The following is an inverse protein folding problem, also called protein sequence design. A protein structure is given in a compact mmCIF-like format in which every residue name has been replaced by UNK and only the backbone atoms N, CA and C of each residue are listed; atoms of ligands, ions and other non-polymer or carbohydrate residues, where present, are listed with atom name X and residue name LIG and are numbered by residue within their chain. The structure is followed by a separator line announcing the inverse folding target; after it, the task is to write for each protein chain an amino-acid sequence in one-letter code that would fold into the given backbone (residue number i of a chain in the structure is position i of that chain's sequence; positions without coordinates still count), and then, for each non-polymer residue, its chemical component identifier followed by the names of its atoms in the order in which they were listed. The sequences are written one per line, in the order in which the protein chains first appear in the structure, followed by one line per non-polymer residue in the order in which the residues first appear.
data_IF_556291585530
#
_entry.id   IF_556291585530
#
_cell.length_a   1.000
_cell.length_b   1.000
_cell.length_c   1.000
_cell.angle_alpha   90.00
_cell.angle_beta   90.00
_cell.angle_gamma   90.00
#
_symmetry.space_group_name_H-M   'P 1'
#
loop_
_entity.id
_entity.type
_entity.pdbx_description
1 polymer ?
#
# COMPACT_ATOMS: atom_id res chain seq x y z
N UNK A 1 30.98 54.82 32.34
CA UNK A 1 30.45 53.11 32.68
C UNK A 1 30.55 52.79 31.68
N UNK A 2 31.20 51.58 30.76
CA UNK A 2 31.04 51.32 29.04
C UNK A 2 31.07 49.96 29.55
N UNK A 3 29.80 49.58 29.14
CA UNK A 3 29.68 48.22 29.02
C UNK A 3 30.30 47.38 28.19
N UNK A 4 31.16 46.90 28.50
CA UNK A 4 31.88 45.80 27.63
C UNK A 4 31.43 45.02 27.03
N UNK A 5 30.99 44.98 25.34
CA UNK A 5 30.34 44.05 24.59
C UNK A 5 31.27 43.08 24.83
N UNK A 6 30.91 41.47 25.56
CA UNK A 6 31.45 40.30 25.38
C UNK A 6 31.89 39.52 23.57
N UNK A 7 32.90 40.05 23.70
CA UNK A 7 33.11 39.50 22.36
C UNK A 7 33.20 37.79 21.91
N UNK A 8 32.19 36.96 21.94
CA UNK A 8 32.73 35.86 21.66
C UNK A 8 31.50 34.82 21.81
N UNK A 9 30.44 34.80 21.52
CA UNK A 9 29.54 33.85 20.78
C UNK A 9 28.93 33.69 19.31
N UNK A 10 30.25 33.80 18.74
CA UNK A 10 30.19 32.54 17.36
C UNK A 10 29.12 31.54 17.30
N UNK A 11 28.21 31.84 17.04
CA UNK A 11 27.09 30.80 16.48
C UNK A 11 27.42 29.37 15.94
N UNK A 12 27.37 28.31 16.02
CA UNK A 12 27.98 27.17 15.35
C UNK A 12 27.77 27.23 13.66
N UNK A 13 28.34 26.64 12.89
CA UNK A 13 27.89 26.71 11.34
C UNK A 13 26.52 26.18 11.25
N UNK A 14 25.49 26.63 10.63
CA UNK A 14 24.07 26.18 9.82
C UNK A 14 24.25 24.87 10.44
N UNK A 15 25.31 24.06 9.05
CA UNK A 15 25.18 22.74 9.10
C UNK A 15 25.59 21.95 10.16
N UNK A 16 26.11 22.70 11.26
CA UNK A 16 26.63 21.79 12.78
C UNK A 16 24.86 21.69 13.12
N UNK A 17 24.57 22.97 13.14
CA UNK A 17 22.85 23.31 14.12
C UNK A 17 21.86 22.57 13.15
N UNK A 18 22.15 22.11 12.14
CA UNK A 18 21.05 21.34 11.15
C UNK A 18 21.19 19.84 11.56
N UNK A 19 22.37 19.59 11.51
CA UNK A 19 23.25 17.60 12.40
C UNK A 19 22.64 17.59 13.34
N UNK A 20 21.83 18.90 14.27
CA UNK A 20 21.47 18.07 15.76
C UNK A 20 20.28 17.26 15.74
N UNK A 21 20.31 16.02 16.64
CA UNK A 21 19.53 14.91 16.50
C UNK A 21 18.01 15.62 17.39
N UNK A 22 18.18 16.81 17.53
CA UNK A 22 16.91 17.56 17.97
C UNK A 22 16.03 17.99 16.64
N UNK A 23 16.90 18.53 15.70
CA UNK A 23 15.85 18.77 14.59
C UNK A 23 15.46 17.86 14.05
N UNK A 24 16.32 17.14 13.44
CA UNK A 24 15.77 15.71 12.80
C UNK A 24 14.56 15.02 13.57
N UNK A 25 14.24 14.89 14.68
CA UNK A 25 13.34 14.36 15.48
C UNK A 25 11.86 15.17 15.68
N UNK A 26 12.31 16.69 15.50
CA UNK A 26 11.27 17.62 15.05
C UNK A 26 10.58 17.73 13.72
N UNK A 27 11.65 17.50 12.50
CA UNK A 27 11.27 17.19 11.59
C UNK A 27 10.39 15.66 10.97
N UNK A 28 11.08 14.75 11.79
CA UNK A 28 10.62 13.31 11.67
C UNK A 28 9.12 13.20 12.01
N UNK A 29 8.83 13.87 13.44
CA UNK A 29 7.74 13.76 14.22
C UNK A 29 6.66 14.83 13.24
N UNK A 30 7.15 15.70 12.64
CA UNK A 30 6.10 16.18 11.71
C UNK A 30 5.76 15.67 10.50
N UNK A 31 6.82 14.94 10.00
CA UNK A 31 6.64 14.37 8.35
C UNK A 31 5.58 13.05 9.09
N UNK A 32 5.82 12.14 10.19
CA UNK A 32 5.64 10.94 9.84
C UNK A 32 4.32 11.10 10.26
N UNK A 33 3.55 12.20 10.84
CA UNK A 33 2.30 12.53 10.76
C UNK A 33 1.40 12.54 9.95
N UNK A 34 1.75 12.71 8.29
CA UNK A 34 0.94 13.74 7.83
C UNK A 34 1.64 12.60 5.92
N UNK A 35 2.81 12.18 6.07
CA UNK A 35 3.48 11.20 5.14
C UNK A 35 3.32 10.23 5.27
N UNK A 36 3.18 8.89 4.07
CA UNK A 36 3.54 7.35 4.74
C UNK A 36 5.04 6.70 5.43
N UNK A 37 4.95 6.02 5.93
CA UNK A 37 6.49 5.77 6.97
C UNK A 37 7.94 5.55 5.31
N UNK A 38 6.90 4.56 4.14
CA UNK A 38 8.47 4.64 3.32
C UNK A 38 8.73 5.95 2.46
N UNK A 39 8.00 7.12 2.79
CA UNK A 39 8.57 8.53 2.41
C UNK A 39 8.99 9.37 3.16
N UNK A 40 8.64 8.75 4.48
CA UNK A 40 9.40 10.39 5.22
C UNK A 40 10.72 10.72 5.70
N UNK A 41 11.39 9.20 5.40
CA UNK A 41 12.99 9.87 5.31
C UNK A 41 13.54 10.78 3.77
N UNK A 42 12.78 10.52 2.98
CA UNK A 42 12.83 11.20 1.73
C UNK A 42 12.96 13.01 1.69
N UNK A 43 11.19 12.86 2.30
CA UNK A 43 10.60 14.22 2.79
C UNK A 43 11.84 14.73 3.65
N UNK A 44 12.04 14.33 4.90
CA UNK A 44 13.26 14.39 5.66
C UNK A 44 14.28 15.46 4.93
N UNK A 45 14.76 14.28 4.30
CA UNK A 45 16.19 14.58 3.56
C UNK A 45 15.82 16.29 2.57
N UNK A 46 14.89 15.91 2.10
CA UNK A 46 14.22 17.03 0.96
C UNK A 46 14.52 18.62 2.16
N UNK A 47 13.84 18.70 3.22
CA UNK A 47 13.64 19.82 4.00
C UNK A 47 14.80 20.06 4.44
N UNK A 48 15.79 19.21 4.84
CA UNK A 48 17.20 19.58 5.26
C UNK A 48 18.05 19.93 4.24
N UNK A 49 17.76 19.87 2.90
CA UNK A 49 18.75 19.90 2.15
C UNK A 49 18.33 21.49 1.54
N UNK A 50 16.78 21.67 1.43
CA UNK A 50 15.88 23.27 1.55
C UNK A 50 16.74 24.10 2.18
N UNK A 51 16.65 23.49 3.63
CA UNK A 51 17.02 24.57 4.72
C UNK A 51 18.68 25.04 4.28
N UNK A 52 19.50 23.91 4.21
CA UNK A 52 21.08 24.35 3.97
C UNK A 52 20.95 25.07 2.53
N UNK A 53 20.38 24.79 1.46
CA UNK A 53 20.25 25.82 0.60
C UNK A 53 19.86 27.33 0.58
N UNK A 54 19.23 27.83 1.84
CA UNK A 54 18.65 28.86 2.22
C UNK A 54 19.70 29.63 2.53
N UNK A 55 19.94 30.74 2.08
CA UNK A 55 20.28 32.25 2.46
C UNK A 55 20.49 33.11 3.91
N UNK A 56 19.18 32.48 4.14
CA UNK A 56 18.47 33.58 5.37
C UNK A 56 18.15 32.87 6.96
N UNK A 57 18.50 31.93 7.02
CA UNK A 57 18.69 30.80 8.47
C UNK A 57 18.93 31.57 9.64
N UNK A 58 17.58 31.94 10.07
CA UNK A 58 17.81 32.97 11.66
C UNK A 58 19.41 32.07 12.28
N UNK A 59 20.30 32.96 13.18
CA UNK A 59 21.16 32.41 13.76
C UNK A 59 20.66 32.04 15.48
N UNK A 60 19.54 32.77 15.21
CA UNK A 60 19.25 31.98 16.97
C UNK A 60 18.37 30.97 16.95
N UNK A 61 18.80 29.96 17.73
CA UNK A 61 18.07 28.35 18.32
C UNK A 61 16.69 28.19 17.40
N UNK A 62 15.58 28.88 18.53
CA UNK A 62 14.22 28.77 18.64
C UNK A 62 13.77 29.26 17.12
N UNK A 63 14.46 30.40 16.96
CA UNK A 63 14.03 30.73 15.29
C UNK A 63 14.15 30.01 14.23
N UNK A 64 15.48 29.14 14.40
CA UNK A 64 15.69 28.58 13.40
C UNK A 64 14.81 27.34 13.38
N UNK A 65 14.50 26.60 15.10
CA UNK A 65 13.04 25.41 14.28
C UNK A 65 11.91 25.44 14.20
N UNK A 66 11.82 27.13 15.05
CA UNK A 66 9.98 27.74 13.77
C UNK A 66 10.49 27.95 12.25
N UNK A 67 11.16 28.36 11.82
CA UNK A 67 11.71 28.28 10.27
C UNK A 67 11.61 27.22 9.93
N UNK A 68 12.41 26.15 10.28
CA UNK A 68 12.26 24.51 9.82
C UNK A 68 11.21 24.19 10.12
N UNK A 69 10.39 24.47 10.91
CA UNK A 69 8.59 24.22 10.57
C UNK A 69 7.84 24.73 9.69
N UNK A 70 8.39 25.52 9.58
CA UNK A 70 7.62 26.31 8.07
C UNK A 70 8.25 25.51 6.80
N UNK A 71 9.28 25.64 6.63
CA UNK A 71 10.11 25.02 5.39
C UNK A 71 9.26 23.61 5.24
N UNK A 72 9.30 22.36 6.41
CA UNK A 72 8.44 21.14 6.67
C UNK A 72 7.04 21.14 6.46
N UNK A 73 6.23 22.23 6.90
CA UNK A 73 4.87 22.22 6.46
C UNK A 73 4.94 22.63 5.03
N UNK A 74 5.41 23.18 4.46
CA UNK A 74 5.48 23.35 2.34
C UNK A 74 5.79 22.50 1.96
N UNK A 75 6.64 21.48 2.37
CA UNK A 75 7.32 20.25 1.68
C UNK A 75 6.42 19.11 1.58
N UNK A 76 5.61 19.34 3.18
CA UNK A 76 4.93 18.38 3.38
C UNK A 76 3.26 18.79 2.27
N UNK A 77 2.90 19.62 2.42
CA UNK A 77 2.05 20.25 1.16
C UNK A 77 2.20 19.89 -0.12
N UNK A 78 3.45 20.48 -0.51
CA UNK A 78 4.03 19.94 -1.97
C UNK A 78 4.06 18.19 -2.11
N UNK A 79 4.30 18.08 -1.33
CA UNK A 79 4.38 15.75 -1.77
C UNK A 79 2.85 15.51 -1.76
N UNK A 80 2.04 16.33 -1.31
CA UNK A 80 0.46 15.79 -1.33
C UNK A 80 -0.15 16.25 -2.52
N UNK A 81 0.46 17.86 -2.98
CA UNK A 81 0.16 18.49 -4.21
C UNK A 81 0.93 17.49 -5.64
N UNK A 82 2.22 16.92 -5.23
CA UNK A 82 2.55 16.23 -6.30
C UNK A 82 1.88 15.02 -6.72
N UNK A 83 1.91 14.43 -5.19
CA UNK A 83 0.77 12.87 -5.50
C UNK A 83 -0.36 13.20 -5.73
N UNK A 84 -1.14 14.19 -6.23
CA UNK A 84 -2.32 14.62 -6.11
C UNK A 84 -2.10 15.04 -7.94
N UNK A 85 -1.30 14.94 -8.62
CA UNK A 85 -0.58 15.71 -9.75
C UNK A 85 -0.33 14.83 -10.73
N UNK A 86 1.02 13.96 -10.53
CA UNK A 86 1.11 12.67 -10.70
C UNK A 86 -0.01 11.75 -11.78
N UNK A 87 0.21 11.85 -12.49
CA UNK A 87 -0.78 10.79 -13.11
C UNK A 87 0.31 9.09 -12.26
N UNK A 88 -1.26 8.24 -11.98
CA UNK A 88 -0.44 7.62 -11.44
C UNK A 88 0.24 6.61 -12.47
N UNK A 89 1.82 6.81 -12.77
CA UNK A 89 2.49 6.24 -13.76
C UNK A 89 2.19 4.71 -13.39
N UNK A 90 2.06 4.21 -14.98
CA UNK A 90 1.54 2.62 -14.54
C UNK A 90 2.55 2.33 -13.51
N UNK A 91 2.12 1.82 -12.39
CA UNK A 91 3.43 1.27 -11.70
C UNK A 91 3.54 0.05 -12.72
N UNK A 92 5.00 0.18 -12.67
CA UNK A 92 5.91 -1.36 -13.32
C UNK A 92 4.49 -2.59 -13.02
N UNK A 93 4.63 -3.27 -13.44
CA UNK A 93 3.75 -4.46 -13.50
C UNK A 93 4.63 -5.56 -12.89
N UNK A 94 5.43 -5.57 -12.44
CA UNK A 94 6.75 -6.10 -11.55
C UNK A 94 6.40 -5.97 -10.01
N UNK A 95 5.80 -5.80 -9.25
CA UNK A 95 5.57 -6.20 -8.20
C UNK A 95 4.05 -6.22 -7.92
N UNK A 96 3.96 -7.80 -8.40
CA UNK A 96 2.52 -8.11 -8.20
C UNK A 96 2.15 -8.54 -6.64
N UNK A 97 2.40 -6.93 -5.86
CA UNK A 97 1.62 -6.65 -4.55
C UNK A 97 0.47 -7.42 -4.23
N UNK A 98 0.28 -8.54 -3.65
CA UNK A 98 -1.28 -8.11 -3.35
C UNK A 98 -2.28 -7.65 -3.16
N UNK A 99 -3.05 -7.83 -4.66
CA UNK A 99 -4.05 -7.22 -4.71
C UNK A 99 -4.98 -6.93 -3.69
N UNK A 100 -5.31 -5.36 -3.77
CA UNK A 100 -6.10 -5.13 -2.52
C UNK A 100 -7.13 -5.51 -2.60
N UNK A 101 -7.62 -6.30 -1.10
CA UNK A 101 -8.48 -7.34 -1.12
C UNK A 101 -9.75 -7.07 -1.72
N UNK A 102 -10.20 -5.80 -2.13
CA UNK A 102 -11.06 -5.58 -3.30
C UNK A 102 -10.71 -4.68 -4.30
N UNK A 103 -10.90 -5.59 -5.21
CA UNK A 103 -10.57 -5.18 -6.59
C UNK A 103 -11.42 -4.18 -7.37
N UNK A 104 -10.93 -3.21 -8.31
CA UNK A 104 -12.13 -2.12 -9.07
C UNK A 104 -13.16 -2.90 -9.32
N UNK A 105 -12.81 -4.43 -9.74
CA UNK A 105 -13.76 -4.93 -10.40
C UNK A 105 -14.74 -5.35 -9.14
N UNK A 106 -14.74 -5.15 -7.93
CA UNK A 106 -15.61 -5.67 -7.22
C UNK A 106 -16.31 -4.40 -6.80
N UNK A 107 -15.83 -3.09 -6.65
CA UNK A 107 -16.73 -1.89 -6.53
C UNK A 107 -17.56 -1.52 -7.80
N UNK A 108 -17.13 -1.71 -8.91
CA UNK A 108 -18.04 -2.20 -10.05
C UNK A 108 -19.21 -2.98 -9.90
N UNK A 109 -18.69 -4.18 -9.62
CA UNK A 109 -20.19 -4.57 -9.16
C UNK A 109 -21.16 -4.71 -8.25
N UNK A 110 -20.87 -4.18 -7.04
CA UNK A 110 -21.50 -3.44 -6.16
C UNK A 110 -22.19 -1.93 -6.91
N UNK A 111 -21.82 -1.13 -7.67
CA UNK A 111 -22.98 -0.25 -7.78
C UNK A 111 -24.07 -0.80 -8.93
N UNK A 112 -23.25 -1.59 -9.68
CA UNK A 112 -24.36 -2.48 -10.77
C UNK A 112 -25.46 -2.32 -10.45
N UNK A 113 -25.36 -3.45 -8.51
CA UNK A 113 -26.71 -3.68 -7.81
C UNK A 113 -27.02 -2.70 -6.89
N UNK A 114 -26.72 -1.76 -7.18
CA UNK A 114 -27.45 -0.44 -6.56
C UNK A 114 -28.22 0.19 -7.52
N UNK A 115 -28.31 -0.40 -9.34
CA UNK A 115 -29.00 0.35 -10.10
C UNK A 115 -30.22 -1.19 -10.80
N UNK A 116 -29.86 -2.16 -10.30
CA UNK A 116 -30.32 -3.08 -10.52
C UNK A 116 -32.05 -2.75 -10.56
N UNK A 117 -32.95 -3.19 -11.24
CA UNK A 117 -34.29 -2.47 -11.41
C UNK A 117 -34.39 -1.08 -12.05
N UNK A 118 -33.47 -0.54 -12.20
CA UNK A 118 -33.94 0.96 -12.70
C UNK A 118 -32.57 1.27 -13.55
N UNK A 119 -33.08 1.39 -15.09
CA UNK A 119 -32.59 1.30 -16.20
C UNK A 119 -32.04 2.94 -16.96
N UNK A 120 -32.55 3.96 -16.27
CA UNK A 120 -32.33 4.74 -16.43
C UNK A 120 -31.26 5.45 -14.96
N UNK A 121 -31.26 5.00 -13.90
CA UNK A 121 -30.03 4.44 -12.93
C UNK A 121 -28.80 3.76 -13.47
N UNK A 122 -29.22 2.66 -14.19
CA UNK A 122 -28.21 1.82 -14.70
C UNK A 122 -27.42 2.63 -15.73
N UNK A 123 -27.98 3.34 -16.96
CA UNK A 123 -27.56 4.53 -17.84
C UNK A 123 -26.42 5.51 -17.28
N UNK A 124 -27.00 6.03 -15.79
CA UNK A 124 -26.88 7.20 -15.47
C UNK A 124 -24.85 6.63 -14.96
N UNK A 125 -25.24 5.18 -14.20
CA UNK A 125 -24.04 4.46 -13.98
C UNK A 125 -22.47 4.62 -15.02
N UNK A 126 -23.51 3.89 -16.31
CA UNK A 126 -22.19 3.81 -17.31
C UNK A 126 -21.52 5.34 -17.58
N UNK A 127 -22.48 6.57 -18.00
CA UNK A 127 -22.03 7.69 -17.70
C UNK A 127 -21.13 8.00 -17.27
N UNK A 128 -21.07 7.45 -15.60
CA UNK A 128 -20.14 8.27 -14.71
C UNK A 128 -18.89 6.73 -15.02
N UNK A 129 -18.65 5.75 -15.59
CA UNK A 129 -18.04 4.72 -15.50
C UNK A 129 -17.08 5.73 -17.08
N UNK A 130 -17.74 5.79 -17.89
CA UNK A 130 -17.32 6.36 -18.81
C UNK A 130 -16.11 8.09 -18.50
N UNK A 131 -17.38 8.61 -17.64
CA UNK A 131 -16.44 10.08 -16.88
C UNK A 131 -15.35 9.70 -16.52
N UNK A 132 -15.01 8.56 -15.83
CA UNK A 132 -13.83 7.99 -15.04
C UNK A 132 -12.80 7.52 -16.12
N UNK A 133 -12.92 7.00 -17.38
CA UNK A 133 -12.53 6.61 -18.20
C UNK A 133 -11.47 8.33 -18.94
N UNK A 134 -12.13 9.50 -18.55
CA UNK A 134 -11.57 10.53 -19.20
C UNK A 134 -12.78 11.30 -20.13
N UNK A 135 -13.33 10.19 -20.58
CA UNK A 135 -14.91 11.43 -21.54
C UNK A 135 -15.68 12.40 -20.49
N UNK A 136 -15.86 13.91 -21.39
CA UNK A 136 -16.62 14.63 -21.09
C UNK A 136 -17.81 14.87 -21.03
N UNK A 137 -18.66 14.62 -20.00
CA UNK A 137 -20.08 14.13 -19.60
C UNK A 137 -20.61 15.20 -20.98
N UNK A 138 -20.15 16.45 -21.68
CA UNK A 138 -20.93 16.68 -22.79
C UNK A 138 -20.65 16.01 -24.14
N UNK A 139 -19.95 15.02 -24.64
CA UNK A 139 -19.64 14.08 -25.25
C UNK A 139 -20.70 13.22 -25.49
N UNK A 140 -20.70 12.69 -23.62
CA UNK A 140 -21.68 11.92 -23.87
C UNK A 140 -23.48 12.48 -23.56
N UNK A 141 -23.32 13.74 -23.39
CA UNK A 141 -24.91 14.05 -23.49
C UNK A 141 -25.24 14.40 -25.17
N UNK A 142 -24.19 14.77 -26.20
CA UNK A 142 -24.71 14.66 -27.48
C UNK A 142 -24.75 13.35 -28.27
N UNK A 143 -24.26 12.23 -27.83
CA UNK A 143 -24.22 11.03 -28.37
C UNK A 143 -25.71 10.47 -27.55
N UNK A 144 -25.99 10.47 -26.17
CA UNK A 144 -27.44 10.06 -25.62
C UNK A 144 -28.59 11.36 -26.17
N UNK A 145 -28.33 12.26 -27.22
CA UNK A 145 -29.23 13.35 -27.42
C UNK A 145 -29.70 13.84 -26.07
N UNK A 146 -29.59 14.17 -25.14
CA UNK A 146 -29.85 14.98 -24.19
C UNK A 146 -28.95 15.78 -23.40
N UNK A 147 -29.57 16.93 -23.03
CA UNK A 147 -28.71 18.21 -22.45
C UNK A 147 -28.08 18.23 -21.98
N UNK A 148 -26.53 18.46 -22.41
CA UNK A 148 -25.78 18.65 -20.57
C UNK A 148 -26.04 19.21 -19.48
N UNK A 149 -26.60 19.88 -19.34
CA UNK A 149 -27.34 20.01 -18.38
C UNK A 149 -27.88 18.74 -17.20
N UNK A 150 -28.54 18.06 -17.71
CA UNK A 150 -29.44 16.92 -17.33
C UNK A 150 -28.48 15.85 -17.07
N UNK A 151 -27.17 15.88 -18.03
CA UNK A 151 -26.35 14.80 -17.59
C UNK A 151 -25.80 14.60 -16.62
N UNK A 152 -25.33 16.08 -16.19
CA UNK A 152 -24.64 16.41 -14.95
C UNK A 152 -25.49 16.32 -13.96
N UNK A 153 -26.73 17.02 -13.84
CA UNK A 153 -27.70 16.77 -12.91
C UNK A 153 -28.18 15.62 -12.43
N UNK A 154 -28.41 14.81 -12.99
CA UNK A 154 -28.25 12.84 -12.91
C UNK A 154 -26.72 12.46 -12.08
N UNK A 155 -26.42 12.52 -12.56
CA UNK A 155 -24.68 12.33 -12.44
C UNK A 155 -23.85 12.37 -10.87
N UNK A 156 -24.69 14.06 -10.97
CA UNK A 156 -24.55 14.74 -9.87
C UNK A 156 -25.12 13.71 -8.73
N UNK A 157 -26.35 13.73 -9.20
CA UNK A 157 -27.64 12.87 -8.02
C UNK A 157 -26.20 11.57 -7.41
N UNK A 158 -26.97 11.03 -9.02
CA UNK A 158 -26.09 9.49 -8.59
C UNK A 158 -24.78 9.83 -7.84
N UNK A 159 -23.62 10.48 -7.61
CA UNK A 159 -22.33 10.08 -6.75
C UNK A 159 -23.21 10.70 -5.28
N UNK A 160 -23.69 11.28 -5.07
CA UNK A 160 -24.13 11.48 -3.81
C UNK A 160 -24.87 10.60 -3.28
N UNK A 161 -25.74 9.66 -4.13
CA UNK A 161 -26.65 8.34 -3.78
C UNK A 161 -25.79 7.10 -3.31
N UNK A 162 -24.54 7.32 -4.06
CA UNK A 162 -23.34 6.30 -3.64
C UNK A 162 -22.88 6.43 -2.84
N UNK A 163 -22.60 7.77 -2.48
CA UNK A 163 -21.90 8.15 -1.20
C UNK A 163 -22.43 8.11 0.16
N UNK A 164 -23.89 7.92 -0.28
CA UNK A 164 -24.52 8.00 1.28
C UNK A 164 -24.96 6.92 1.41
N UNK A 165 -25.18 5.73 0.15
CA UNK A 165 -24.99 4.03 0.86
C UNK A 165 -23.83 3.66 1.28
N UNK A 166 -22.81 4.02 0.46
CA UNK A 166 -21.14 3.77 1.20
C UNK A 166 -20.96 4.02 2.70
N UNK A 167 -21.57 5.55 2.66
CA UNK A 167 -21.49 5.88 4.35
C UNK A 167 -22.35 5.03 5.31
N UNK A 168 -23.57 4.81 4.83
CA UNK A 168 -23.98 3.80 5.88
C UNK A 168 -23.55 2.37 6.42
N UNK A 169 -23.02 1.65 4.98
CA UNK A 169 -22.42 0.24 5.53
C UNK A 169 -21.17 0.26 5.91
N UNK A 170 -20.38 1.73 5.85
CA UNK A 170 -19.07 2.01 6.52
C UNK A 170 -19.28 2.30 7.97
N UNK A 171 -20.64 3.24 8.65
CA UNK A 171 -21.24 2.73 9.53
C UNK A 171 -21.62 2.09 10.42
N UNK A 172 -22.11 0.58 9.63
CA UNK A 172 -22.49 -0.50 10.38
C UNK A 172 -21.30 -0.94 10.25
N UNK A 173 -20.12 -1.07 9.82
CA UNK A 173 -18.83 -2.00 9.55
C UNK A 173 -18.34 -1.69 11.19
N UNK A 174 -18.34 0.14 11.50
CA UNK A 174 -17.30 0.62 12.53
C UNK A 174 -18.43 0.09 13.60
N UNK A 175 -19.72 0.22 13.44
CA UNK A 175 -21.04 -0.26 15.18
C UNK A 175 -20.64 -1.68 15.02
N UNK A 176 -19.81 -2.19 14.15
CA UNK A 176 -19.96 -4.23 14.46
C UNK A 176 -18.60 -3.82 15.21
N UNK A 177 -17.82 -3.44 14.56
CA UNK A 177 -16.13 -3.52 15.21
C UNK A 177 -16.13 -2.80 16.59
N UNK A 178 -16.90 -1.74 16.84
CA UNK A 178 -16.86 -1.29 18.11
C UNK A 178 -17.59 -2.12 19.06
N UNK A 179 -18.64 -2.48 18.37
CA UNK A 179 -19.40 -3.95 19.64
C UNK A 179 -18.68 -5.28 20.13
N UNK A 180 -17.75 -5.36 19.16
CA UNK A 180 -16.50 -6.76 19.30
C UNK A 180 -15.54 -6.34 20.11
N UNK A 181 -14.80 -4.85 19.74
CA UNK A 181 -14.48 -4.26 20.76
C UNK A 181 -14.80 -4.35 22.74
N UNK A 182 -16.06 -3.69 22.36
CA UNK A 182 -16.23 -3.81 23.70
C UNK A 182 -16.75 -4.92 23.88
N UNK A 183 -17.09 -5.99 23.45
CA UNK A 183 -17.28 -7.73 23.83
C UNK A 183 -15.67 -8.11 24.38
N UNK A 184 -14.98 -7.49 23.40
CA UNK A 184 -13.27 -8.38 24.04
C UNK A 184 -12.81 -7.16 25.17
N UNK A 185 -13.17 -6.27 25.62
CA UNK A 185 -12.98 -5.53 26.49
C UNK A 185 -13.50 -5.85 27.96
N UNK A 186 -14.58 -6.39 27.56
CA UNK A 186 -15.79 -6.63 28.99
C UNK A 186 -15.37 -8.02 28.76
N UNK A 187 -15.39 -8.89 28.10
CA UNK A 187 -15.36 -10.96 28.03
C UNK A 187 -14.32 -10.84 29.51
N UNK A 188 -14.62 -11.26 30.12
CA UNK A 188 -13.88 -12.33 31.64
C UNK A 188 -12.91 -12.92 31.07
N UNK A 189 -11.18 -12.30 30.76
CA UNK A 189 -10.05 -13.21 30.87
C UNK A 189 -10.37 -14.04 31.79
N UNK A 190 -10.42 -15.43 31.01
CA UNK A 190 -10.26 -16.59 31.86
C UNK A 190 -8.70 -16.42 32.53
N UNK A 191 -8.76 -16.32 34.06
CA UNK A 191 -7.95 -16.45 34.41
C UNK A 191 -7.03 -17.58 33.94
N UNK A 192 -5.37 -17.71 33.62
CA UNK A 192 -4.95 -18.57 33.48
C UNK A 192 -4.78 -19.61 34.20
N UNK A 193 -5.46 -20.46 34.19
CA UNK A 193 -5.82 -21.72 35.55
C UNK A 193 -4.32 -22.31 35.05
N UNK A 194 -3.49 -21.87 36.96
CA UNK A 194 -2.08 -21.85 36.77
C UNK A 194 -1.86 -23.78 36.16
N UNK A 195 -0.50 -23.83 35.04
CA UNK A 195 -0.92 -24.97 34.59
C UNK A 195 -0.98 -25.88 35.64
N UNK A 196 -1.62 -27.06 35.71
CA UNK A 196 -1.00 -28.11 36.77
C UNK A 196 0.60 -28.27 36.84
N UNK A 197 0.90 -28.51 38.02
CA UNK A 197 2.37 -28.99 38.06
C UNK A 197 2.60 -30.36 36.84
N UNK A 198 3.23 -29.45 35.80
CA UNK A 198 3.57 -30.46 34.56
C UNK A 198 3.97 -31.62 34.80
N UNK A 199 3.84 -32.55 35.34
CA UNK A 199 4.46 -33.87 35.33
C UNK A 199 6.06 -33.58 35.29
N UNK A 200 7.25 -33.63 35.90
CA UNK A 200 8.84 -33.26 35.07
C UNK A 200 9.07 -34.68 34.75
N UNK A 201 8.89 -34.39 33.08
CA UNK A 201 9.55 -35.31 31.87
C UNK A 201 10.65 -35.45 32.36
N UNK A 202 11.35 -36.37 33.21
CA UNK A 202 12.58 -36.62 33.18
C UNK A 202 12.93 -37.05 31.81
N UNK A 203 14.35 -36.04 30.78
CA UNK A 203 14.24 -36.31 29.56
C UNK A 203 14.54 -37.61 29.37
N UNK A 204 14.49 -38.26 28.56
CA UNK A 204 14.41 -39.80 27.92
C UNK A 204 16.28 -39.67 27.54
N UNK A 205 17.31 -40.19 28.51
CA UNK A 205 18.49 -40.33 28.47
C UNK A 205 18.98 -40.69 26.94
N UNK A 206 18.10 -41.23 26.16
CA UNK A 206 18.10 -42.05 24.58
C UNK A 206 18.44 -40.99 23.51
N UNK A 207 17.44 -40.11 23.74
CA UNK A 207 17.27 -38.47 23.11
C UNK A 207 18.08 -37.41 23.53
N UNK A 208 18.40 -37.55 24.53
CA UNK A 208 19.44 -36.62 24.93
C UNK A 208 20.92 -36.96 24.30
N UNK A 209 21.41 -38.46 24.06
CA UNK A 209 22.40 -39.17 23.31
C UNK A 209 22.10 -38.74 22.02
N UNK A 210 20.99 -39.07 21.11
CA UNK A 210 20.85 -38.51 20.20
C UNK A 210 20.90 -37.48 19.87
N UNK A 211 20.80 -36.23 20.56
CA UNK A 211 21.15 -35.08 20.37
C UNK A 211 22.29 -34.53 20.04
N UNK A 212 23.46 -35.21 21.40
CA UNK A 212 24.54 -34.83 21.21
C UNK A 212 25.52 -35.61 20.20
N UNK A 213 24.85 -36.61 19.68
CA UNK A 213 25.45 -37.35 18.05
C UNK A 213 25.40 -36.25 16.77
N UNK A 214 23.80 -35.92 16.82
CA UNK A 214 23.61 -34.94 15.56
C UNK A 214 24.58 -33.69 15.58
N UNK A 215 24.80 -33.19 17.28
CA UNK A 215 25.71 -32.14 17.15
C UNK A 215 27.31 -32.02 16.90
N UNK A 216 27.31 -33.31 17.39
CA UNK A 216 28.97 -33.80 17.02
C UNK A 216 28.93 -33.98 15.40
N UNK A 217 27.97 -34.10 14.99
CA UNK A 217 27.78 -34.63 13.22
C UNK A 217 27.98 -33.71 12.41
N UNK A 218 27.08 -32.43 12.95
CA UNK A 218 27.05 -31.37 12.48
C UNK A 218 28.80 -30.31 12.49
N UNK A 219 29.72 -30.59 13.48
CA UNK A 219 30.69 -30.45 13.66
C UNK A 219 31.78 -31.19 12.79
N UNK A 220 31.44 -32.21 12.77
CA UNK A 220 32.10 -33.11 11.51
C UNK A 220 31.78 -32.94 10.20
N UNK A 221 30.96 -32.31 9.93
CA UNK A 221 30.28 -31.97 8.69
C UNK A 221 30.91 -30.57 8.41
N UNK A 222 31.07 -29.28 9.16
CA UNK A 222 31.77 -28.43 9.54
C UNK A 222 33.15 -28.51 9.20
N UNK A 223 33.83 -29.60 9.64
CA UNK A 223 35.28 -29.75 9.59
C UNK A 223 35.60 -30.19 8.29
N UNK A 224 34.38 -30.71 7.11
CA UNK A 224 34.52 -31.42 5.81
C UNK A 224 34.38 -32.89 6.14
N UNK A 225 35.05 -33.28 7.55
CA UNK A 225 35.07 -35.11 7.73
C UNK A 225 33.36 -35.52 7.09
N UNK A 226 33.41 -35.61 6.31
CA UNK A 226 32.37 -36.21 5.60
C UNK A 226 31.46 -37.27 5.48
N UNK A 227 32.55 -38.68 5.88
CA UNK A 227 32.19 -39.94 6.26
C UNK A 227 31.79 -39.94 7.32
N UNK A 228 32.46 -39.20 8.46
CA UNK A 228 32.34 -39.34 10.01
C UNK A 228 30.84 -38.58 10.23
N UNK A 229 30.72 -37.85 9.74
CA UNK A 229 29.52 -36.64 9.23
C UNK A 229 28.41 -37.75 9.44
N UNK A 230 28.24 -38.32 8.09
CA UNK A 230 26.76 -39.33 8.01
C UNK A 230 26.64 -40.64 8.75
N UNK A 231 27.88 -40.82 9.10
CA UNK A 231 28.11 -42.09 10.16
C UNK A 231 27.57 -41.95 11.60
N UNK A 232 27.82 -40.81 11.86
CA UNK A 232 27.18 -39.80 13.06
C UNK A 232 25.55 -38.97 13.12
N UNK A 233 25.07 -38.81 11.86
CA UNK A 233 24.11 -38.90 11.86
C UNK A 233 23.05 -40.26 11.87
N UNK A 234 23.31 -41.24 11.12
CA UNK A 234 22.86 -42.19 10.84
C UNK A 234 22.91 -42.87 12.17
N UNK A 235 24.01 -42.83 12.92
CA UNK A 235 23.65 -43.31 14.13
C UNK A 235 22.84 -42.90 15.14
N UNK A 236 22.73 -41.21 14.74
CA UNK A 236 21.59 -40.15 15.84
C UNK A 236 20.15 -40.93 15.24
N UNK A 237 19.82 -41.16 14.07
CA UNK A 237 18.58 -41.07 13.70
C UNK A 237 18.43 -42.48 14.24
N UNK A 238 19.39 -43.69 14.12
CA UNK A 238 18.69 -45.16 15.08
C UNK A 238 18.40 -45.05 16.50
N UNK A 239 18.02 -43.52 16.85
CA UNK A 239 17.74 -43.47 18.07
C UNK A 239 16.86 -42.97 18.22
N UNK A 240 16.77 -41.70 16.87
CA UNK A 240 15.52 -41.27 17.53
C UNK A 240 15.05 -40.60 15.73
N UNK A 241 14.44 -41.52 15.11
CA UNK A 241 14.20 -41.14 13.80
C UNK A 241 13.57 -39.68 13.68
N UNK A 242 12.64 -39.16 14.44
CA UNK A 242 11.71 -38.09 14.08
C UNK A 242 12.22 -37.07 14.39
N UNK A 243 13.69 -36.85 14.95
CA UNK A 243 14.55 -36.28 15.35
C UNK A 243 15.25 -35.65 13.99
N UNK A 244 15.81 -36.71 12.75
CA UNK A 244 16.43 -36.79 11.85
C UNK A 244 15.25 -35.25 10.30
N UNK A 245 14.09 -35.12 10.81
CA UNK A 245 13.46 -34.60 10.06
C UNK A 245 13.45 -33.19 10.09
N UNK A 246 14.56 -32.77 11.12
CA UNK A 246 14.73 -31.20 11.60
C UNK A 246 15.59 -30.73 10.21
N UNK A 247 15.52 -29.48 9.31
CA UNK A 247 15.99 -28.97 8.17
C UNK A 247 17.59 -29.20 7.76
N UNK A 248 18.01 -28.57 9.42
CA UNK A 248 19.31 -28.40 9.72
C UNK A 248 20.35 -30.05 9.16
N UNK A 249 19.75 -30.91 9.48
CA UNK A 249 20.00 -32.60 9.46
C UNK A 249 20.39 -32.93 8.42
N UNK A 250 19.18 -32.53 7.16
CA UNK A 250 18.87 -32.65 6.00
C UNK A 250 19.69 -32.20 5.03
N UNK A 251 20.00 -30.64 5.09
CA UNK A 251 21.11 -29.72 4.56
C UNK A 251 22.35 -30.42 5.29
N UNK A 252 22.71 -30.86 6.21
CA UNK A 252 23.95 -31.53 6.22
C UNK A 252 24.25 -32.73 5.88
N UNK A 253 23.32 -33.88 5.23
CA UNK A 253 23.45 -35.03 4.43
C UNK A 253 23.54 -34.75 3.10
N UNK A 254 22.81 -33.83 2.62
CA UNK A 254 22.88 -33.22 1.33
C UNK A 254 24.30 -33.01 1.02
N UNK A 255 24.66 -31.83 1.86
CA UNK A 255 26.38 -31.19 1.84
C UNK A 255 27.41 -32.70 1.88
N UNK A 256 27.08 -33.62 2.97
CA UNK A 256 28.07 -34.64 2.52
C UNK A 256 27.76 -35.29 1.66
N UNK A 257 27.19 -35.49 1.35
CA UNK A 257 26.66 -37.04 0.24
C UNK A 257 27.34 -35.96 -1.34
N UNK A 258 27.16 -34.77 -1.55
CA UNK A 258 27.37 -34.24 -2.05
C UNK A 258 29.11 -34.02 -2.67
N UNK A 259 29.87 -33.74 -1.24
CA UNK A 259 31.05 -33.90 -1.48
C UNK A 259 31.89 -34.87 -1.57
N UNK A 260 31.15 -36.13 -1.10
CA UNK A 260 31.74 -37.53 -1.40
C UNK A 260 31.81 -37.71 -2.71
N UNK A 261 30.65 -37.49 -3.83
CA UNK A 261 30.65 -37.46 -4.77
C UNK A 261 31.58 -36.85 -6.03
N UNK A 262 31.98 -35.47 -5.33
CA UNK A 262 32.85 -34.75 -6.23
C UNK A 262 34.05 -35.52 -5.90
N UNK A 263 34.74 -35.94 -4.11
CA UNK A 263 35.70 -36.72 -4.07
C UNK A 263 35.74 -37.92 -4.54
N UNK A 264 34.97 -38.82 -4.94
CA UNK A 264 34.94 -39.98 -5.93
C UNK A 264 35.15 -39.63 -7.41
N UNK A 265 34.35 -38.41 -8.05
CA UNK A 265 34.79 -38.47 -9.32
C UNK A 265 36.00 -37.68 -9.54
N UNK A 266 36.75 -37.14 -8.68
CA UNK A 266 38.39 -36.50 -8.80
C UNK A 266 39.38 -37.51 -8.30
N UNK A 267 38.46 -38.73 -7.36
CA UNK A 267 39.39 -40.21 -7.50
C UNK A 267 39.58 -40.86 -9.05
N UNK A 268 38.25 -41.09 -9.58
CA UNK A 268 38.38 -41.58 -10.90
C UNK A 268 38.94 -40.98 -12.16
N UNK A 269 39.06 -39.70 -12.00
CA UNK A 269 39.18 -39.12 -12.98
C UNK A 269 40.96 -39.96 -13.28
N UNK A 270 41.35 -39.81 -14.52
CA UNK A 270 42.35 -40.81 -15.68
C UNK A 270 43.36 -40.53 -15.02
N UNK A 271 44.32 -41.28 -14.44
CA UNK A 271 45.76 -40.89 -14.56
C UNK A 271 45.80 -40.80 -15.45
N UNK A 272 46.25 -41.62 -16.70
CA UNK A 272 46.58 -41.16 -17.89
C UNK A 272 46.93 -40.13 -18.80
N UNK A 273 47.53 -39.04 -18.60
CA UNK A 273 48.94 -38.87 -19.21
C UNK A 273 50.22 -38.53 -19.43
N UNK A 274 50.59 -39.75 -18.34
CA UNK A 274 52.09 -40.31 -18.87
C UNK A 274 52.31 -40.75 -20.41
N UNK A 275 52.72 -39.82 -21.19
CA UNK A 275 53.59 -39.61 -22.23
C UNK A 275 53.89 -41.42 -22.69
N UNK A 276 53.26 -41.65 -23.55
CA UNK A 276 53.29 -42.83 -24.34
C UNK A 276 53.94 -42.33 -25.61
N UNK A 277 55.79 -42.51 -25.44
CA UNK A 277 56.04 -42.05 -27.22
C UNK A 277 55.56 -42.90 -28.17
N UNK A 278 54.81 -42.15 -29.24
CA UNK A 278 54.71 -43.14 -30.38
C UNK A 278 55.54 -44.13 -31.34
N UNK A 279 55.44 -44.69 -31.27
CA UNK A 279 56.17 -45.53 -32.93
C UNK A 279 55.25 -45.34 -33.81
N UNK A 280 55.86 -45.03 -35.07
CA UNK A 280 55.50 -44.86 -36.62
C UNK A 280 54.37 -46.39 -37.13
N UNK A 281 53.83 -46.07 -38.13
CA UNK A 281 52.55 -46.59 -38.82
C UNK A 281 52.67 -47.88 -39.81
N UNK A 282 51.26 -48.44 -39.69
CA UNK A 282 50.92 -49.98 -40.53
C UNK A 282 50.17 -49.36 -41.04
N UNK A 283 49.18 -49.71 -42.29
CA UNK A 283 48.37 -49.69 -43.20
C UNK A 283 47.70 -50.80 -43.18
N UNK A 284 46.49 -50.36 -43.47
CA UNK A 284 45.25 -52.02 -44.35
C UNK A 284 44.13 -52.05 -43.67
N UNK A 285 43.31 -51.93 -44.47
CA UNK A 285 41.90 -53.22 -44.56
C UNK A 285 40.60 -52.83 -43.77
N UNK A 286 39.44 -53.04 -43.69
CA UNK A 286 38.95 -52.91 -45.00
C UNK A 286 37.18 -52.88 -44.41
N UNK A 287 36.59 -52.41 -45.52
CA UNK A 287 34.44 -52.46 -45.52
C UNK A 287 33.75 -52.86 -44.19
N UNK A 288 32.60 -51.45 -44.40
CA UNK A 288 31.32 -51.69 -43.81
C UNK A 288 30.68 -50.46 -43.47
N UNK A 289 29.85 -50.29 -44.58
CA UNK A 289 28.56 -49.07 -44.11
C UNK A 289 27.69 -49.20 -43.25
N UNK A 290 26.81 -48.09 -43.02
CA UNK A 290 26.82 -47.59 -41.52
C UNK A 290 24.89 -47.70 -41.90
N UNK A 291 24.08 -47.33 -40.79
CA UNK A 291 22.80 -47.50 -40.75
C UNK A 291 22.83 -45.88 -40.10
N UNK A 292 22.28 -44.52 -41.00
CA UNK A 292 21.97 -43.02 -40.81
C UNK A 292 20.36 -43.32 -39.98
N UNK A 293 20.92 -42.76 -38.90
CA UNK A 293 19.67 -42.16 -37.59
C UNK A 293 19.79 -40.76 -38.00
N UNK A 294 18.93 -40.06 -39.15
CA UNK A 294 19.02 -38.90 -39.20
C UNK A 294 17.90 -38.70 -38.14
N UNK A 295 18.14 -37.46 -37.09
CA UNK A 295 17.35 -36.15 -36.25
C UNK A 295 17.25 -34.69 -37.04
N UNK A 296 16.35 -34.30 -37.46
CA UNK A 296 16.21 -33.34 -38.22
C UNK A 296 16.54 -32.36 -36.96
N UNK A 297 17.18 -31.25 -37.39
CA UNK A 297 17.40 -29.74 -36.57
C UNK A 297 16.31 -29.37 -36.58
N UNK A 298 15.75 -28.79 -35.55
CA UNK A 298 14.47 -28.15 -35.22
C UNK A 298 15.12 -26.36 -35.63
N UNK A 299 14.44 -25.83 -36.74
CA UNK A 299 15.02 -24.34 -37.34
C UNK A 299 14.17 -23.46 -36.25
N UNK A 300 14.84 -23.58 -35.24
CA UNK A 300 14.11 -21.87 -34.51
C UNK A 300 13.85 -20.80 -35.77
N UNK A 301 12.71 -20.28 -35.76
CA UNK A 301 12.21 -19.15 -36.77
C UNK A 301 12.23 -18.05 -35.67
N UNK A 302 12.73 -17.16 -36.06
CA UNK A 302 12.55 -15.79 -34.96
C UNK A 302 10.94 -14.86 -35.01
N UNK A 303 10.24 -14.59 -34.23
CA UNK A 303 9.37 -14.21 -33.95
C UNK A 303 9.52 -12.44 -34.86
N UNK A 304 8.55 -12.61 -36.07
CA UNK A 304 8.18 -11.82 -36.73
C UNK A 304 7.48 -10.66 -36.49
N UNK A 305 8.40 -9.10 -36.29
CA UNK A 305 7.33 -7.77 -35.99
C UNK A 305 6.55 -7.99 -36.70
N UNK A 306 5.30 -7.55 -36.25
CA UNK A 306 4.00 -7.07 -37.00
C UNK A 306 4.65 -5.68 -37.68
N UNK A 307 4.02 -5.14 -38.60
CA UNK A 307 4.73 -4.25 -39.39
C UNK A 307 4.09 -2.82 -39.14
N UNK A 308 4.93 -1.92 -38.74
CA UNK A 308 4.79 -0.42 -38.43
C UNK A 308 3.70 -0.21 -40.07
N UNK A 309 2.49 0.29 -39.31
CA UNK A 309 2.23 0.80 -40.43
C UNK A 309 2.16 2.17 -39.98
N UNK A 310 2.75 2.59 -40.75
CA UNK A 310 3.16 3.98 -40.63
C UNK A 310 1.97 5.10 -41.44
N UNK A 311 0.98 5.39 -40.29
CA UNK A 311 0.09 6.58 -40.58
C UNK A 311 0.52 8.14 -41.37
N UNK A 312 -0.07 8.68 -42.18
CA UNK A 312 0.76 10.10 -42.43
C UNK A 312 0.32 11.21 -41.76
N UNK A 313 0.99 12.03 -41.50
CA UNK A 313 1.31 13.09 -40.88
C UNK A 313 -0.19 14.19 -41.00
N UNK A 314 -1.40 14.03 -40.06
CA UNK A 314 -2.57 15.11 -40.28
C UNK A 314 -1.93 16.12 -39.86
N UNK A 315 -2.27 17.19 -40.63
CA UNK A 315 -1.53 18.50 -40.69
C UNK A 315 -2.84 19.26 -39.73
N UNK A 316 -2.03 19.62 -38.81
CA UNK A 316 -2.84 20.37 -37.77
C UNK A 316 -3.05 22.11 -38.45
N UNK A 317 -4.02 22.27 -38.91
CA UNK A 317 -4.18 23.66 -39.41
C UNK A 317 -4.43 24.49 -37.64
N UNK A 318 -3.44 25.43 -38.08
CA UNK A 318 -3.65 26.36 -36.98
C UNK A 318 -5.03 27.10 -36.70
N UNK A 319 -5.29 27.54 -35.33
CA UNK A 319 -6.73 27.88 -35.12
C UNK A 319 -6.82 29.76 -35.72
N UNK A 320 -7.75 29.28 -36.66
CA UNK A 320 -7.88 31.12 -37.57
C UNK A 320 -8.36 31.88 -36.34
N UNK A 321 -7.04 32.96 -36.00
CA UNK A 321 -7.53 34.47 -35.00
C UNK A 321 -8.31 34.81 -35.92
N UNK A 322 -9.63 34.83 -35.88
CA UNK A 322 -11.10 35.53 -36.14
C UNK A 322 -10.97 36.68 -35.23
N UNK A 323 -10.45 37.52 -36.23
CA UNK A 323 -10.34 39.01 -35.70
C UNK A 323 -11.77 39.41 -35.48
N UNK A 324 -12.63 39.82 -34.74
CA UNK A 324 -13.74 39.93 -34.05
C UNK A 324 -13.24 41.20 -34.01
N UNK A 325 -13.50 42.52 -34.43
CA UNK A 325 -13.62 44.36 -34.43
C UNK A 325 -14.64 44.29 -33.81
N UNK A 326 -14.05 45.47 -32.66
CA UNK A 326 -15.46 46.02 -31.76
C UNK A 326 -15.95 47.42 -32.35
N UNK A 327 -17.29 46.84 -32.71
CA UNK A 327 -18.31 47.80 -33.18
C UNK A 327 -19.47 47.84 -31.83
N UNK A 328 -19.31 49.25 -31.03
CA UNK A 328 -20.60 50.19 -31.01
C UNK A 328 -21.80 49.61 -30.19
N UNK A 329 -21.43 50.60 -28.70
CA UNK A 329 -22.43 51.25 -27.95
C UNK A 329 -23.99 50.38 -28.30
N UNK A 330 -24.43 49.56 -27.14
CA UNK A 330 -25.83 49.64 -26.90
C UNK A 330 -26.03 50.31 -24.69
N UNK A 331 -27.15 50.54 -24.62
CA UNK A 331 -27.05 51.54 -23.25
C UNK A 331 -27.72 50.34 -22.42
N UNK A 332 -26.28 50.62 -21.84
CA UNK A 332 -27.03 49.50 -19.54
C UNK A 332 -29.01 50.67 -19.40
N UNK A 333 -29.35 49.36 -19.63
CA UNK A 333 -30.50 49.77 -18.57
C UNK A 333 -30.71 49.21 -17.18
N UNK A 334 -30.89 50.53 -16.63
CA UNK A 334 -30.89 50.81 -15.09
C UNK A 334 -32.02 50.03 -14.36
N UNK A 335 -31.90 49.34 -13.50
CA UNK A 335 -32.68 48.35 -12.57
C UNK A 335 -33.95 49.63 -11.73
N UNK A 336 -34.77 49.24 -11.87
CA UNK A 336 -36.00 50.03 -11.37
C UNK A 336 -36.62 49.70 -10.24
N UNK A 337 -36.37 50.77 -8.94
CA UNK A 337 -36.20 50.55 -7.80
C UNK A 337 -37.77 50.21 -7.45
N UNK A 338 -38.26 49.31 -6.95
CA UNK A 338 -39.78 49.25 -6.55
C UNK A 338 -40.21 50.70 -5.36
N UNK A 339 -41.13 51.16 -5.15
CA UNK A 339 -41.62 52.09 -4.37
C UNK A 339 -41.66 51.46 -2.61
N UNK A 340 -41.06 51.94 -1.62
CA UNK A 340 -40.73 51.34 -0.10
C UNK A 340 -42.53 52.10 -0.04
N UNK A 341 -42.80 50.99 0.79
CA UNK A 341 -44.66 51.00 2.09
C UNK A 341 -43.97 51.23 2.92
N UNK A 342 -45.03 52.61 3.60
CA UNK A 342 -44.54 52.76 4.81
C UNK A 342 -44.78 51.78 5.78
N UNK A 343 -43.96 51.74 6.82
CA UNK A 343 -44.00 50.95 8.12
C UNK A 343 -45.25 51.99 9.19
N UNK A 344 -45.70 51.54 9.90
CA UNK A 344 -46.66 51.60 10.88
C UNK A 344 -45.58 51.66 12.00
N UNK A 345 -45.62 53.27 12.37
CA UNK A 345 -45.37 53.38 14.10
C UNK A 345 -45.73 52.92 15.26
N UNK A 346 -44.58 52.24 15.69
CA UNK A 346 -45.07 51.50 17.64
C UNK A 346 -45.08 52.87 18.36
N UNK A 347 -46.43 52.84 19.28
CA UNK A 347 -46.12 53.54 20.21
C UNK A 347 -45.39 52.87 21.79
N UNK A 348 -45.05 53.99 22.05
CA UNK A 348 -43.80 54.24 23.49
C UNK A 348 -45.39 54.41 24.56
N UNK A 349 -44.98 52.64 25.74
CA UNK A 349 -45.84 53.28 27.22
C UNK A 349 -45.90 52.15 27.85
N UNK A 350 -45.49 52.10 28.90
CA UNK A 350 -45.70 51.40 30.21
C UNK A 350 -45.78 50.16 30.95
N UNK A 351 -44.66 50.04 31.55
CA UNK A 351 -44.64 49.26 33.14
C UNK A 351 -44.84 48.42 33.34
N UNK A 352 -44.11 47.10 33.63
CA UNK A 352 -43.54 47.14 35.07
C UNK A 352 -44.39 45.66 35.48
N UNK A 353 -43.74 44.92 36.43
CA UNK A 353 -44.16 43.63 37.57
C UNK A 353 -43.16 42.31 36.05
N UNK A 354 -42.60 42.30 37.34
CA UNK A 354 -42.37 40.98 38.49
C UNK A 354 -43.33 39.89 38.54
N UNK A 355 -42.18 38.52 38.14
CA UNK A 355 -42.97 37.20 39.06
C UNK A 355 -43.31 36.18 38.41
N UNK A 356 -42.12 35.00 37.62
CA UNK A 356 -43.38 34.20 37.25
C UNK A 356 -42.18 33.01 37.57
N UNK A 357 -42.64 32.24 38.28
CA UNK A 357 -42.18 30.79 38.78
C UNK A 357 -42.98 29.67 38.12
N UNK A 358 -42.69 28.90 37.63
CA UNK A 358 -43.54 27.24 36.85
C UNK A 358 -42.14 26.24 36.35
N UNK A 359 -41.57 25.14 36.95
CA UNK A 359 -43.02 24.39 37.01
C UNK A 359 -44.04 23.91 36.07
N UNK A 360 -43.08 22.89 35.28
CA UNK A 360 -43.97 22.09 34.46
C UNK A 360 -43.26 20.46 34.33
N UNK A 361 -43.14 19.41 34.91
CA UNK A 361 -44.29 18.43 35.60
C UNK A 361 -45.09 18.44 33.82
N UNK A 362 -44.35 17.05 33.35
CA UNK A 362 -45.30 16.43 31.93
C UNK A 362 -44.16 15.12 32.19
N UNK A 363 -44.76 13.58 32.48
CA UNK A 363 -46.32 13.43 31.89
C UNK A 363 -45.21 11.85 31.37
N UNK A 364 -45.08 11.07 31.51
CA UNK A 364 -44.95 10.16 30.86
C UNK A 364 -45.71 9.16 30.96
N UNK A 365 -46.88 8.83 30.55
CA UNK A 365 -48.11 7.98 30.50
C UNK A 365 -47.68 7.43 29.09
N UNK A 366 -46.45 6.39 28.53
CA UNK A 366 -47.25 5.56 27.44
C UNK A 366 -47.49 3.76 27.57
N UNK A 367 -48.61 3.38 27.52
CA UNK A 367 -48.96 2.08 27.91
C UNK A 367 -48.18 0.95 26.93
N UNK A 368 -48.20 0.32 28.14
CA UNK A 368 -48.89 -1.42 27.43
C UNK A 368 -48.88 -2.08 26.00
N UNK A 369 -48.08 -2.68 25.61
CA UNK A 369 -48.03 -3.39 24.18
C UNK A 369 -47.66 -5.10 25.05
N UNK A 370 -48.49 -5.94 25.40
CA UNK A 370 -48.65 -7.40 25.60
C UNK A 370 -48.80 -7.76 23.94
N UNK A 371 -47.79 -8.32 23.59
CA UNK A 371 -48.22 -9.63 22.87
C UNK A 371 -46.85 -10.76 22.96
N UNK A 372 -46.79 -11.97 23.39
CA UNK A 372 -45.88 -12.62 23.11
C UNK A 372 -46.43 -13.43 21.80
N UNK A 373 -45.38 -14.35 21.33
CA UNK A 373 -46.04 -16.00 21.18
C UNK A 373 -44.92 -17.21 21.99
N UNK A 374 -46.02 -18.12 22.72
CA UNK A 374 -45.71 -19.57 22.62
C UNK A 374 -44.45 -20.01 22.16
N UNK A 375 -44.44 -20.91 23.01
CA UNK A 375 -43.72 -21.92 23.21
C UNK A 375 -43.76 -23.01 22.22
N UNK A 376 -42.78 -23.59 21.54
CA UNK A 376 -43.05 -24.90 20.80
C UNK A 376 -41.66 -26.51 21.28
N UNK A 377 -42.95 -27.02 22.32
CA UNK A 377 -41.97 -27.89 22.37
C UNK A 377 -41.58 -29.27 21.09
N UNK A 378 -40.61 -29.85 21.04
CA UNK A 378 -40.42 -31.04 20.12
C UNK A 378 -39.75 -32.03 21.50
N UNK A 379 -40.26 -33.27 20.90
CA UNK A 379 -39.88 -34.64 21.40
C UNK A 379 -38.44 -35.03 20.87
#
# INVERSE_FOLDING_TARGET
MQTVADPSTTSPPLGKRLASPEIRRLIEGMVRRRVPQGEVDDVVQTVLCDALAADQAPEDDEQLRKWIAGITRHKVADFHRKGSRAPKAELSDAVAGEEPPLSAREWARWAERQTEGDPEAARTLDWMAREGGGEKLAHIAAEEKLPATQVRQRVSRMRRFMKQRWAAELAAVAAIVTVAVLVWRFWPKEEPIAPAPVPEVTPDPRLEEARRLRAEALESCASKAWQECLDQLDAAERIDPDGDDATEIQDARQRAAAALEEEQEKSRAPVDSAEVKKPAPTTDLKLGPPPTSTTPPVKSEPPQKPPLESEPPQKFDPPVKSKVAPKEQTQKPTPKIPPQKSLPSTPSGLKGSSGFDGSSSMGNDFSDTKDGPKNKSWK
#
